data_IF_212092900947
#
_entry.id   IF_212092900947
#
_cell.length_a   1.000
_cell.length_b   1.000
_cell.length_c   1.000
_cell.angle_alpha   90.00
_cell.angle_beta   90.00
_cell.angle_gamma   90.00
#
_symmetry.space_group_name_H-M   'P 1'
#
loop_
_entity.id
_entity.type
_entity.pdbx_description
1 polymer ?
#
# COMPACT_ATOMS: atom_id res chain seq x y z
N UNK A 1 41.01 -25.77 -10.66
CA UNK A 1 39.56 -25.85 -11.60
C UNK A 1 38.71 -24.90 -10.66
N UNK A 2 38.05 -24.51 -11.46
CA UNK A 2 37.47 -23.39 -11.08
C UNK A 2 35.45 -24.17 -10.96
N UNK A 3 35.18 -23.64 -9.64
CA UNK A 3 33.86 -23.99 -9.55
C UNK A 3 32.72 -22.45 -9.40
N UNK A 4 32.95 -21.43 -9.67
CA UNK A 4 30.80 -20.61 -8.77
C UNK A 4 30.39 -20.62 -8.52
N UNK A 5 30.25 -20.79 -7.02
CA UNK A 5 28.47 -20.78 -6.77
C UNK A 5 27.44 -21.04 -7.11
N UNK A 6 27.22 -22.35 -6.35
CA UNK A 6 25.61 -22.27 -6.68
C UNK A 6 24.63 -21.22 -6.51
N UNK A 7 23.99 -20.62 -7.56
CA UNK A 7 22.73 -19.57 -7.06
C UNK A 7 21.93 -20.09 -6.53
N UNK A 8 21.83 -19.99 -5.41
CA UNK A 8 20.76 -20.34 -4.63
C UNK A 8 19.94 -18.91 -4.82
N UNK A 9 18.83 -19.67 -6.22
CA UNK A 9 17.61 -19.02 -5.91
C UNK A 9 16.68 -18.74 -5.25
N UNK A 10 17.10 -17.15 -4.65
CA UNK A 10 16.51 -16.28 -3.97
C UNK A 10 15.01 -16.45 -4.11
N UNK A 11 14.35 -17.03 -2.64
CA UNK A 11 12.64 -17.39 -3.21
C UNK A 11 12.45 -15.81 -3.39
N UNK A 12 11.85 -15.81 -4.58
CA UNK A 12 11.46 -14.63 -4.95
C UNK A 12 10.14 -13.88 -3.93
N UNK A 13 10.56 -12.75 -3.36
CA UNK A 13 10.16 -12.26 -2.56
C UNK A 13 8.34 -12.00 -3.04
N UNK A 14 7.03 -11.99 -2.27
CA UNK A 14 6.09 -11.32 -2.83
C UNK A 14 6.35 -9.56 -2.78
N UNK A 15 5.88 -9.18 -3.50
CA UNK A 15 5.80 -7.96 -4.30
C UNK A 15 4.04 -7.36 -3.95
N UNK A 16 4.80 -5.66 -3.05
CA UNK A 16 3.44 -5.05 -2.87
C UNK A 16 3.81 -4.02 -4.10
N UNK A 17 2.86 -3.84 -5.35
CA UNK A 17 3.10 -2.58 -6.01
C UNK A 17 2.50 -1.47 -5.48
N UNK A 18 3.02 -0.32 -4.71
CA UNK A 18 1.79 0.79 -3.96
C UNK A 18 1.92 1.76 -5.31
N UNK A 19 1.00 1.94 -5.65
CA UNK A 19 0.70 3.21 -6.45
C UNK A 19 0.00 4.70 -5.43
N UNK A 20 0.70 5.74 -5.26
CA UNK A 20 0.30 7.01 -4.17
C UNK A 20 -0.21 7.57 -5.11
N UNK A 21 -1.33 8.89 -4.60
CA UNK A 21 -1.96 9.93 -5.11
C UNK A 21 -0.56 10.46 -5.59
N UNK A 22 -0.73 11.39 -6.83
CA UNK A 22 0.52 12.09 -7.70
C UNK A 22 -0.20 13.83 -7.69
N UNK A 23 0.22 14.65 -7.62
CA UNK A 23 0.02 16.04 -7.02
C UNK A 23 1.07 16.51 -5.46
N UNK A 24 1.24 17.81 -5.37
CA UNK A 24 2.16 18.88 -4.77
C UNK A 24 2.14 18.40 -3.30
N UNK A 25 2.79 18.68 -2.02
CA UNK A 25 3.31 19.16 -1.04
C UNK A 25 2.89 17.69 -0.26
N UNK A 26 1.87 17.42 -0.10
CA UNK A 26 1.22 16.28 1.25
C UNK A 26 1.36 15.00 0.98
N UNK A 27 1.35 14.41 -0.34
CA UNK A 27 1.22 13.12 -0.69
C UNK A 27 2.54 11.94 -0.65
N UNK A 28 3.98 12.76 -0.40
CA UNK A 28 4.89 11.88 -0.04
C UNK A 28 4.65 11.51 1.69
N UNK A 29 4.83 12.01 2.48
CA UNK A 29 4.67 11.48 3.51
C UNK A 29 3.15 10.63 3.92
N UNK A 30 2.35 10.91 3.12
CA UNK A 30 0.96 10.20 3.36
C UNK A 30 1.09 8.97 2.94
N UNK A 31 2.10 8.74 1.28
CA UNK A 31 2.63 7.54 1.01
C UNK A 31 3.81 6.54 1.51
N UNK A 32 4.89 7.78 2.47
CA UNK A 32 5.22 6.79 3.59
C UNK A 32 4.74 6.21 4.84
N UNK A 33 3.73 6.80 5.23
CA UNK A 33 2.72 5.83 6.38
C UNK A 33 2.03 5.26 5.98
N UNK A 34 1.66 4.84 4.36
CA UNK A 34 1.03 3.87 3.70
C UNK A 34 2.25 2.34 3.93
N UNK A 35 3.17 2.92 3.15
CA UNK A 35 3.80 1.66 3.08
C UNK A 35 4.64 1.31 4.54
N UNK A 36 4.92 1.93 5.48
CA UNK A 36 4.97 1.46 7.17
C UNK A 36 3.50 1.12 7.45
N UNK A 37 2.68 0.78 7.24
CA UNK A 37 1.28 0.66 8.08
C UNK A 37 1.52 -0.50 6.72
N UNK A 38 1.19 -1.03 5.52
CA UNK A 38 1.75 -2.24 4.89
C UNK A 38 2.43 -3.04 5.24
N UNK A 39 4.10 -2.28 5.67
CA UNK A 39 4.97 -3.06 6.30
C UNK A 39 4.58 -3.76 7.97
N UNK A 40 3.78 -3.23 8.18
CA UNK A 40 3.21 -3.20 9.96
C UNK A 40 2.23 -4.58 9.80
N UNK A 41 1.58 -4.38 8.01
CA UNK A 41 0.38 -5.40 8.47
C UNK A 41 0.40 -6.64 7.85
N UNK A 42 1.60 -6.52 6.71
CA UNK A 42 1.66 -7.90 5.78
C UNK A 42 2.45 -8.88 7.00
N UNK A 43 1.87 -10.26 6.65
CA UNK A 43 2.41 -11.38 7.36
C UNK A 43 3.54 -11.90 6.41
N UNK A 44 4.91 -11.64 6.83
CA UNK A 44 6.11 -12.16 5.61
C UNK A 44 7.23 -11.22 5.15
N UNK A 45 7.38 -11.58 4.45
CA UNK A 45 9.23 -10.53 3.70
C UNK A 45 8.67 -10.27 2.75
N UNK A 46 7.89 -9.81 2.48
CA UNK A 46 6.93 -8.63 1.56
C UNK A 46 8.18 -7.56 1.06
N UNK A 47 8.04 -7.23 -0.13
CA UNK A 47 8.89 -6.42 -0.85
C UNK A 47 7.89 -5.33 -1.64
N UNK A 48 8.05 -3.99 -0.69
CA UNK A 48 6.94 -2.79 -0.84
C UNK A 48 7.49 -1.99 -1.89
N UNK A 49 7.16 -1.75 -3.38
CA UNK A 49 7.61 -1.59 -4.45
C UNK A 49 6.78 0.08 -4.93
N UNK A 50 7.04 1.19 -4.57
CA UNK A 50 5.95 2.75 -5.36
C UNK A 50 6.09 2.60 -6.80
N UNK A 51 4.92 2.64 -6.80
CA UNK A 51 4.88 2.46 -8.79
C UNK A 51 4.08 3.64 -9.23
N UNK A 52 4.10 4.10 -10.43
CA UNK A 52 3.16 5.30 -10.74
C UNK A 52 1.48 4.37 -11.01
N UNK A 53 0.84 5.31 -11.26
CA UNK A 53 -0.75 5.00 -11.00
C UNK A 53 -0.74 4.42 -12.56
N UNK A 54 -1.51 3.06 -12.51
CA UNK A 54 -1.87 2.36 -13.53
C UNK A 54 -0.61 1.20 -13.75
N UNK A 55 0.13 1.46 -13.36
CA UNK A 55 1.63 0.14 -13.11
C UNK A 55 1.40 -0.30 -11.63
N UNK A 56 0.48 -0.24 -11.08
CA UNK A 56 0.25 -1.41 -10.11
C UNK A 56 -0.41 -2.48 -10.52
N UNK A 57 -0.33 -2.89 -11.67
CA UNK A 57 -1.37 -3.96 -12.04
C UNK A 57 0.54 -5.57 -11.77
N UNK A 58 -0.19 -6.48 -10.87
CA UNK A 58 0.97 -7.08 -10.48
C UNK A 58 0.74 -8.55 -11.29
N UNK A 59 2.12 -9.00 -12.06
CA UNK A 59 2.91 -9.52 -12.90
C UNK A 59 3.00 -11.05 -12.37
N UNK A 60 2.70 -11.17 -11.20
CA UNK A 60 2.82 -12.55 -10.43
C UNK A 60 1.54 -12.77 -9.50
N UNK A 61 0.65 -13.93 -9.46
CA UNK A 61 -0.27 -14.23 -8.39
C UNK A 61 0.44 -14.39 -7.04
N UNK A 62 1.74 -14.19 -6.66
CA UNK A 62 2.29 -13.63 -5.25
C UNK A 62 2.31 -11.90 -5.31
N UNK A 63 2.40 -11.19 -6.32
CA UNK A 63 2.02 -9.82 -6.23
C UNK A 63 0.87 -9.77 -5.95
N UNK A 64 0.91 -8.38 -5.06
CA UNK A 64 -0.37 -7.67 -4.97
C UNK A 64 0.04 -6.34 -5.42
N UNK A 65 -1.09 -5.90 -5.97
CA UNK A 65 -1.42 -4.51 -6.29
C UNK A 65 -2.11 -3.33 -5.35
N UNK A 66 -1.86 -2.19 -5.15
CA UNK A 66 -1.99 -1.48 -4.31
C UNK A 66 -2.30 0.21 -4.62
N UNK A 67 -3.37 0.74 -5.02
CA UNK A 67 -3.39 1.97 -5.39
C UNK A 67 -4.14 2.36 -4.06
N UNK A 68 -3.67 3.66 -3.97
CA UNK A 68 -3.95 4.84 -2.79
C UNK A 68 -4.88 5.63 -2.98
N UNK A 69 -6.13 5.99 -3.09
CA UNK A 69 -7.23 7.61 -3.99
C UNK A 69 -7.44 8.25 -2.29
N UNK A 70 -6.65 9.38 -2.45
CA UNK A 70 -7.37 10.43 -1.49
C UNK A 70 -8.26 11.27 -2.64
N UNK A 71 -9.76 11.18 -1.49
CA UNK A 71 -10.46 12.53 -1.95
C UNK A 71 -10.99 13.46 -1.76
N UNK A 72 -10.23 13.88 -0.42
CA UNK A 72 -9.98 15.17 -0.11
C UNK A 72 -8.68 15.17 1.19
N UNK A 73 -8.09 16.49 1.29
CA UNK A 73 -6.86 16.75 1.74
C UNK A 73 -7.17 18.25 2.31
N UNK A 74 -7.42 18.45 3.40
CA UNK A 74 -8.13 19.92 3.19
C UNK A 74 -7.34 19.97 5.11
N UNK A 75 -7.40 21.30 5.46
CA UNK A 75 -7.29 21.54 7.23
C UNK A 75 -8.47 20.82 7.90
N UNK A 76 -9.64 20.26 7.37
CA UNK A 76 -10.58 19.47 7.99
C UNK A 76 -10.39 17.67 8.21
N UNK A 77 -8.97 17.34 7.39
CA UNK A 77 -8.36 16.31 7.38
C UNK A 77 -7.90 15.78 6.34
N UNK A 78 -8.26 14.13 5.81
CA UNK A 78 -8.22 13.25 5.10
C UNK A 78 -9.00 12.27 4.80
N UNK A 79 -9.49 12.04 3.07
CA UNK A 79 -10.70 11.72 3.20
C UNK A 79 -10.38 10.62 2.00
N UNK A 80 -10.21 9.60 2.12
CA UNK A 80 -10.19 8.48 0.36
C UNK A 80 -10.06 7.08 1.40
N UNK A 81 -10.01 5.84 -0.08
CA UNK A 81 -9.90 4.80 -0.27
C UNK A 81 -8.35 4.16 -0.31
N UNK A 82 -8.49 2.87 -0.42
CA UNK A 82 -7.52 1.75 -1.69
C UNK A 82 -8.24 1.11 -2.53
N UNK A 83 -7.55 1.05 -3.19
CA UNK A 83 -8.08 -0.23 -4.38
C UNK A 83 -7.03 -1.07 -4.14
N UNK A 84 -7.22 -2.71 -4.53
CA UNK A 84 -6.19 -3.49 -4.85
C UNK A 84 -6.58 -4.51 -5.51
N UNK A 85 -5.43 -5.25 -6.42
CA UNK A 85 -5.97 -6.49 -7.24
C UNK A 85 -4.81 -7.40 -6.92
N UNK A 86 -5.01 -8.67 -7.02
CA UNK A 86 -4.24 -10.08 -7.46
C UNK A 86 -3.94 -9.92 -9.20
N UNK A 87 -3.20 -11.07 -9.73
CA UNK A 87 -2.60 -11.00 -10.74
C UNK A 87 -3.84 -11.25 -11.33
N UNK A 88 -5.20 -12.56 -11.24
CA UNK A 88 -6.04 -13.07 -11.99
C UNK A 88 -7.02 -11.90 -11.55
N UNK A 89 -7.21 -11.16 -10.49
CA UNK A 89 -8.41 -10.42 -10.05
C UNK A 89 -9.06 -9.36 -10.36
N UNK A 90 -9.93 -9.48 -10.37
CA UNK A 90 -10.44 -7.69 -10.98
C UNK A 90 -10.01 -7.09 -9.57
N UNK A 91 -10.10 -5.66 -9.81
CA UNK A 91 -9.94 -4.57 -8.62
C UNK A 91 -10.78 -4.67 -7.45
N UNK A 92 -10.47 -4.60 -6.58
CA UNK A 92 -11.08 -4.53 -5.39
C UNK A 92 -11.15 -2.90 -4.73
N UNK A 93 -12.40 -2.41 -4.56
CA UNK A 93 -11.97 -1.27 -3.89
C UNK A 93 -12.37 -1.30 -2.16
N UNK A 94 -11.88 -0.75 -1.56
CA UNK A 94 -11.90 -0.70 0.13
C UNK A 94 -13.07 0.31 0.19
N UNK A 95 -13.56 0.32 1.43
CA UNK A 95 -14.30 1.36 2.16
C UNK A 95 -14.03 2.31 2.10
N UNK A 96 -14.44 3.84 2.03
CA UNK A 96 -14.05 5.38 1.79
C UNK A 96 -13.54 5.32 3.91
N UNK A 97 -13.03 6.03 4.37
CA UNK A 97 -12.77 7.02 5.27
C UNK A 97 -12.13 8.10 5.37
N UNK A 98 -12.11 8.58 6.65
CA UNK A 98 -12.11 10.17 6.52
C UNK A 98 -11.12 10.50 8.24
N UNK A 99 -10.23 10.50 8.40
CA UNK A 99 -9.19 10.97 9.28
C UNK A 99 -9.63 12.66 9.72
N UNK A 100 -10.10 12.89 10.66
CA UNK A 100 -10.06 14.19 10.68
C UNK A 100 -8.59 14.54 11.69
N UNK A 101 -8.23 16.02 11.21
CA UNK A 101 -7.27 17.07 11.38
C UNK A 101 -7.68 17.48 12.96
N UNK A 102 -7.07 17.09 13.91
CA UNK A 102 -7.27 17.36 15.73
C UNK A 102 -7.25 18.82 15.46
N UNK A 103 -6.72 19.84 15.13
CA UNK A 103 -5.88 20.85 15.90
C UNK A 103 -5.52 21.56 14.13
N UNK A 104 -6.66 21.20 13.51
CA UNK A 104 -6.34 22.47 11.87
C UNK A 104 -5.60 22.19 11.11
N UNK A 105 -4.70 21.12 10.98
CA UNK A 105 -3.81 20.60 10.11
C UNK A 105 -3.51 19.45 9.20
N UNK A 106 -3.21 19.19 8.64
CA UNK A 106 -2.64 17.72 8.58
C UNK A 106 -1.26 17.42 8.59
N UNK A 107 -1.10 16.93 9.89
CA UNK A 107 -0.03 16.41 10.49
C UNK A 107 0.73 14.82 10.08
N UNK A 108 1.64 14.86 10.14
CA UNK A 108 2.57 13.58 10.49
C UNK A 108 1.75 12.22 10.62
N UNK A 109 0.97 12.65 12.36
CA UNK A 109 0.22 11.39 12.77
C UNK A 109 -1.11 11.67 12.48
N UNK A 110 -2.15 12.68 11.67
CA UNK A 110 -2.76 12.28 10.72
C UNK A 110 -2.68 11.57 9.64
N UNK A 111 -1.63 11.13 9.16
CA UNK A 111 -1.33 10.67 7.94
C UNK A 111 -0.89 8.68 8.47
N UNK A 112 -0.60 9.07 9.49
CA UNK A 112 -0.34 7.18 10.20
C UNK A 112 -1.76 6.45 10.58
N UNK A 113 -2.31 7.84 11.33
CA UNK A 113 -4.06 7.29 11.76
C UNK A 113 -4.79 7.29 10.08
N UNK A 114 -4.67 7.62 9.02
CA UNK A 114 -5.33 7.38 8.21
C UNK A 114 -4.95 6.44 7.30
N UNK A 115 -3.50 5.80 7.09
CA UNK A 115 -3.20 4.79 6.69
C UNK A 115 -3.64 3.58 7.43
N UNK A 116 -3.62 3.32 8.73
CA UNK A 116 -4.17 2.56 9.67
C UNK A 116 -5.92 2.43 9.46
N UNK A 117 -6.44 4.02 9.49
CA UNK A 117 -7.57 3.46 9.21
C UNK A 117 -7.93 2.90 7.95
N UNK A 118 -7.18 3.10 7.10
CA UNK A 118 -7.49 2.27 5.49
C UNK A 118 -7.61 1.35 5.65
N UNK A 119 -6.53 0.29 5.92
CA UNK A 119 -6.20 -1.16 5.96
C UNK A 119 -7.15 -1.88 6.84
N UNK A 120 -7.40 -1.32 8.82
CA UNK A 120 -8.52 -1.64 9.08
C UNK A 120 -9.89 -1.83 8.71
N UNK A 121 -10.40 -0.71 7.67
CA UNK A 121 -11.89 -0.75 6.49
C UNK A 121 -11.53 -1.91 5.76
N UNK A 122 -10.42 -2.19 5.35
CA UNK A 122 -10.41 -3.26 4.01
C UNK A 122 -9.63 -4.67 4.36
N UNK A 123 -10.07 -5.38 5.65
CA UNK A 123 -10.04 -6.30 6.01
C UNK A 123 -9.63 -7.70 4.61
N UNK A 124 -10.33 -7.17 4.09
CA UNK A 124 -9.86 -8.17 2.48
C UNK A 124 -8.84 -7.72 1.88
N UNK A 125 -8.29 -7.34 2.05
CA UNK A 125 -6.62 -6.65 1.79
C UNK A 125 -5.70 -7.40 2.88
N UNK A 126 -5.96 -7.40 3.64
CA UNK A 126 -5.21 -7.81 4.51
C UNK A 126 -5.27 -9.48 4.52
N UNK A 127 -6.40 -10.47 4.23
CA UNK A 127 -6.72 -11.37 3.54
C UNK A 127 -5.71 -11.86 2.27
N UNK A 128 -5.37 -11.03 1.45
CA UNK A 128 -5.13 -11.04 0.23
C UNK A 128 -3.35 -10.87 0.68
N UNK A 129 -3.03 -10.40 1.22
CA UNK A 129 -1.26 -10.17 1.88
C UNK A 129 -1.06 -11.38 2.39
N UNK A 130 -2.05 -12.03 3.01
CA UNK A 130 -1.19 -12.90 4.17
C UNK A 130 -1.56 -14.13 3.29
N UNK A 131 -2.41 -14.10 2.19
CA UNK A 131 -2.41 -15.24 0.72
C UNK A 131 -1.10 -15.49 -0.04
N UNK A 132 -0.50 -14.15 0.01
CA UNK A 132 0.34 -13.22 -1.05
C UNK A 132 1.94 -13.85 -0.59
N UNK A 133 1.72 -14.23 0.96
CA UNK A 133 2.92 -14.65 1.67
C UNK A 133 3.45 -16.24 1.58
#
# INVERSE_FOLDING_TARGET
>A
MTAPAGQARSPERPVILLSCPEGEGMQDPLCQAMIQALARTAVGPHVIRRVSRGDEVPGRSTDIGVALYVSQSDDSGLAGHIEWRTEEGAVQTGSSVQAPSGDGAVSAKTFDDFASLLLNATPALIKALAAAS
#
